data_IF_312459756447
#
_entry.id   IF_312459756447
#
_cell.length_a   1.000
_cell.length_b   1.000
_cell.length_c   1.000
_cell.angle_alpha   90.00
_cell.angle_beta   90.00
_cell.angle_gamma   90.00
#
_symmetry.space_group_name_H-M   'P 1'
#
loop_
_entity.id
_entity.type
_entity.pdbx_description
1 polymer ?
#
# COMPACT_ATOMS: atom_id res chain seq x y z
N UNK A 1 -10.41 19.11 2.24
CA UNK A 1 -10.57 18.80 4.08
C UNK A 1 -11.58 19.90 4.94
N UNK A 2 -10.58 21.16 4.79
CA UNK A 2 -10.78 22.35 5.62
C UNK A 2 -12.79 22.68 4.79
N UNK A 3 -12.79 22.71 3.56
CA UNK A 3 -14.63 22.99 3.28
C UNK A 3 -15.34 22.19 3.80
N UNK A 4 -14.76 20.87 3.84
CA UNK A 4 -15.79 19.69 4.46
C UNK A 4 -16.40 19.72 5.66
N UNK A 5 -14.79 20.34 6.79
CA UNK A 5 -15.03 20.62 8.14
C UNK A 5 -15.89 21.44 8.35
N UNK A 6 -15.95 22.77 7.47
CA UNK A 6 -16.46 24.22 7.28
C UNK A 6 -18.38 23.79 7.24
N UNK A 7 -18.76 22.97 6.18
CA UNK A 7 -20.09 22.63 6.31
C UNK A 7 -20.11 21.12 7.25
N UNK A 8 -19.53 20.57 8.34
CA UNK A 8 -20.05 19.94 9.67
C UNK A 8 -20.72 20.64 10.12
N UNK A 9 -19.44 21.87 10.68
CA UNK A 9 -19.61 22.59 11.59
C UNK A 9 -20.87 23.64 11.32
N UNK A 10 -21.42 23.87 10.03
CA UNK A 10 -22.69 25.02 9.61
C UNK A 10 -23.71 23.50 9.38
N UNK A 11 -23.31 22.38 9.58
CA UNK A 11 -24.93 21.57 9.79
C UNK A 11 -25.97 21.75 10.51
N UNK A 12 -27.26 22.90 10.29
CA UNK A 12 -27.79 23.08 11.06
C UNK A 12 -29.29 22.32 10.51
N UNK A 13 -29.30 21.44 9.90
CA UNK A 13 -30.10 20.57 9.04
C UNK A 13 -31.00 20.13 10.06
N UNK A 14 -32.21 19.58 9.59
CA UNK A 14 -33.38 18.99 10.71
C UNK A 14 -33.01 17.09 10.82
N UNK A 15 -31.97 16.72 11.85
CA UNK A 15 -31.57 15.46 11.95
C UNK A 15 -32.69 14.55 11.40
N UNK A 16 -33.99 14.85 11.38
CA UNK A 16 -35.13 13.55 11.18
C UNK A 16 -35.42 13.35 9.82
N UNK A 17 -34.36 14.61 9.24
CA UNK A 17 -34.39 14.37 7.30
C UNK A 17 -33.48 14.23 6.88
N UNK A 18 -32.56 13.39 7.81
CA UNK A 18 -31.07 13.49 6.89
C UNK A 18 -31.19 12.04 6.60
N UNK A 19 -30.88 11.48 5.29
CA UNK A 19 -30.37 10.28 4.64
C UNK A 19 -28.94 10.12 4.98
N UNK A 20 -28.84 8.90 4.17
CA UNK A 20 -27.09 8.57 4.35
C UNK A 20 -26.08 9.43 3.33
N UNK A 21 -27.11 10.46 2.07
CA UNK A 21 -26.57 10.92 1.30
C UNK A 21 -26.30 12.86 1.97
N UNK A 22 -26.63 12.46 3.15
CA UNK A 22 -25.97 13.44 3.31
C UNK A 22 -24.98 13.89 4.18
N UNK A 23 -24.62 12.69 5.21
CA UNK A 23 -23.48 12.36 5.39
C UNK A 23 -22.00 12.05 4.37
N UNK A 24 -22.76 11.38 3.62
CA UNK A 24 -21.59 11.45 2.40
C UNK A 24 -20.81 13.03 1.55
N UNK A 25 -21.72 13.60 1.58
CA UNK A 25 -21.82 14.99 1.25
C UNK A 25 -20.76 15.84 2.36
N UNK A 26 -21.11 15.64 3.15
CA UNK A 26 -19.84 16.27 4.51
C UNK A 26 -18.81 15.47 4.60
N UNK A 27 -18.50 14.62 4.12
CA UNK A 27 -17.17 13.02 4.67
C UNK A 27 -16.17 13.95 4.00
N UNK A 28 -15.16 14.48 5.10
CA UNK A 28 -13.91 15.16 5.38
C UNK A 28 -12.62 14.09 4.51
N UNK A 29 -13.00 12.56 5.12
CA UNK A 29 -12.05 11.71 4.62
C UNK A 29 -11.85 11.31 3.65
N UNK A 30 -10.90 11.23 2.65
CA UNK A 30 -10.70 10.83 1.09
C UNK A 30 -9.10 10.29 0.89
N UNK A 31 -9.66 8.94 1.59
CA UNK A 31 -8.45 7.53 1.60
C UNK A 31 -7.58 7.35 0.32
N UNK A 32 -8.32 7.91 -0.90
CA UNK A 32 -7.65 7.66 -2.12
C UNK A 32 -6.63 7.76 -2.87
N UNK A 33 -6.09 8.88 -2.28
CA UNK A 33 -4.38 9.13 -2.55
C UNK A 33 -3.34 8.11 -1.86
N UNK A 34 -4.09 7.65 -0.36
CA UNK A 34 -3.26 6.86 0.65
C UNK A 34 -3.06 5.12 -0.14
N UNK A 35 -4.58 5.54 -0.57
CA UNK A 35 -4.44 3.68 -1.16
C UNK A 35 -3.89 3.46 -2.54
N UNK A 36 -3.96 5.09 -3.15
CA UNK A 36 -2.78 4.72 -4.26
C UNK A 36 -1.19 4.67 -4.20
N UNK A 37 -0.90 5.84 -3.36
CA UNK A 37 0.25 5.51 -3.33
C UNK A 37 0.59 4.59 -2.36
N UNK A 38 0.03 4.17 -1.55
CA UNK A 38 0.05 2.41 -0.62
C UNK A 38 0.45 1.53 -1.40
N UNK A 39 -0.81 1.27 -1.96
CA UNK A 39 -0.93 -0.44 -2.77
C UNK A 39 -1.25 -0.26 -3.82
N UNK A 40 -0.74 0.64 -4.68
CA UNK A 40 -0.74 0.81 -6.40
C UNK A 40 -2.49 0.12 -6.77
N UNK A 41 -3.09 1.02 -6.17
CA UNK A 41 -4.54 0.58 -6.53
C UNK A 41 -5.80 1.89 -6.63
N UNK A 42 -6.53 1.67 -7.78
CA UNK A 42 -7.28 2.85 -7.65
C UNK A 42 -8.01 2.65 -5.97
N UNK A 43 -8.98 3.63 -5.78
CA UNK A 43 -10.12 3.58 -4.51
C UNK A 43 -11.28 2.38 -4.75
N UNK A 44 -11.44 1.49 -3.36
CA UNK A 44 -12.44 0.85 -3.63
C UNK A 44 -13.87 1.06 -4.30
N UNK A 45 -14.52 0.65 -5.22
CA UNK A 45 -15.65 0.49 -6.10
C UNK A 45 -16.69 0.72 -5.10
N UNK A 46 -17.37 1.53 -5.08
CA UNK A 46 -18.48 1.68 -3.95
C UNK A 46 -19.91 0.56 -3.81
N UNK A 47 -19.88 -0.40 -4.75
CA UNK A 47 -20.56 -1.46 -4.95
C UNK A 47 -20.35 -2.98 -4.87
N UNK A 48 -19.13 -2.69 -3.60
CA UNK A 48 -18.42 -3.75 -3.50
C UNK A 48 -17.50 -4.50 -4.46
N UNK A 49 -16.60 -5.59 -3.93
CA UNK A 49 -15.42 -6.20 -4.24
C UNK A 49 -14.35 -6.28 -3.55
N UNK A 50 -13.57 -7.17 -4.29
CA UNK A 50 -11.98 -7.47 -3.51
C UNK A 50 -11.10 -5.86 -3.56
N UNK A 51 -10.18 -5.23 -2.99
CA UNK A 51 -9.28 -4.51 -3.32
C UNK A 51 -8.53 -5.07 -4.38
N UNK A 52 -8.14 -5.30 -5.26
CA UNK A 52 -7.49 -5.20 -5.89
C UNK A 52 -6.19 -4.70 -5.96
N UNK A 53 -4.99 -4.80 -4.71
CA UNK A 53 -3.85 -3.93 -4.62
C UNK A 53 -2.80 -4.75 -5.72
N UNK A 54 -1.36 -3.90 -5.68
CA UNK A 54 -0.21 -4.58 -6.20
C UNK A 54 0.68 -5.07 -5.06
N UNK A 55 0.65 -4.19 -4.35
CA UNK A 55 1.14 -4.40 -3.06
C UNK A 55 0.60 -4.28 -1.41
N UNK A 56 1.12 -4.55 -0.86
CA UNK A 56 0.14 -4.86 0.61
C UNK A 56 1.58 -4.94 1.68
N UNK A 57 1.93 -3.91 2.66
CA UNK A 57 2.74 -4.46 3.68
C UNK A 57 2.71 -4.88 4.92
N UNK A 58 3.13 -5.35 5.63
CA UNK A 58 3.13 -5.62 6.77
C UNK A 58 4.90 -5.79 7.70
N UNK A 59 4.50 -5.16 9.08
CA UNK A 59 5.97 -5.35 10.07
C UNK A 59 6.46 -6.18 10.09
N UNK A 60 7.23 -7.08 9.63
CA UNK A 60 8.04 -7.80 9.70
C UNK A 60 8.58 -8.17 11.69
N UNK A 61 8.52 -6.94 12.10
CA UNK A 61 9.31 -7.29 13.46
C UNK A 61 8.36 -7.18 14.24
N UNK A 62 6.58 -6.80 14.06
CA UNK A 62 5.56 -6.72 15.48
C UNK A 62 4.40 -8.02 14.71
N UNK A 63 5.10 -8.33 13.70
CA UNK A 63 4.39 -9.60 13.51
C UNK A 63 2.78 -8.82 12.80
N UNK A 64 2.15 -7.61 12.35
CA UNK A 64 1.19 -7.31 11.95
C UNK A 64 1.28 -6.52 10.38
N UNK A 65 -0.10 -6.45 9.79
CA UNK A 65 -0.55 -5.56 8.56
C UNK A 65 -0.08 -4.18 9.23
N UNK A 66 0.22 -4.15 7.42
CA UNK A 66 0.51 -2.05 7.79
C UNK A 66 2.33 -2.10 7.60
N UNK A 67 2.69 -0.78 7.48
CA UNK A 67 4.33 -0.42 7.38
C UNK A 67 4.63 -0.77 9.15
N UNK A 68 5.80 -0.58 9.39
CA UNK A 68 6.69 -0.59 10.41
C UNK A 68 6.51 1.14 10.79
N UNK A 69 6.47 1.41 11.95
CA UNK A 69 6.88 2.89 12.58
C UNK A 69 8.18 3.11 11.61
N UNK A 70 7.79 4.43 11.55
CA UNK A 70 9.06 5.82 10.81
C UNK A 70 9.07 5.02 9.59
N UNK A 71 8.19 4.14 8.64
CA UNK A 71 8.80 3.67 7.25
C UNK A 71 7.30 4.24 6.38
N UNK A 72 7.41 5.10 5.93
CA UNK A 72 6.72 5.48 4.51
C UNK A 72 7.02 4.74 3.02
N UNK A 73 5.69 4.19 2.56
CA UNK A 73 5.78 3.80 1.27
C UNK A 73 4.87 4.42 0.29
N UNK A 74 5.45 4.90 -0.95
CA UNK A 74 4.77 5.76 -2.27
C UNK A 74 5.36 4.74 -3.69
N UNK A 75 4.48 4.50 -4.15
CA UNK A 75 4.18 3.40 -5.21
C UNK A 75 4.10 5.28 -6.21
N UNK A 76 5.01 4.74 -7.45
CA UNK A 76 4.90 5.99 -8.41
C UNK A 76 4.31 4.95 -9.65
N UNK A 77 4.36 3.85 -9.64
CA UNK A 77 3.85 3.04 -10.84
C UNK A 77 3.36 1.99 -11.11
N UNK A 78 2.38 1.39 -11.97
CA UNK A 78 1.54 0.03 -11.70
C UNK A 78 1.36 -0.33 -12.87
N UNK A 79 1.54 -1.74 -13.21
CA UNK A 79 1.08 -2.21 -14.76
C UNK A 79 0.57 -3.50 -14.41
N UNK A 80 0.68 -4.11 -15.27
CA UNK A 80 0.24 -5.89 -15.57
C UNK A 80 1.33 -6.90 -14.77
N UNK A 81 2.49 -6.06 -14.70
CA UNK A 81 3.70 -7.39 -14.62
C UNK A 81 4.61 -6.84 -13.82
N UNK A 82 4.28 -5.13 -13.16
CA UNK A 82 5.39 -5.09 -12.36
C UNK A 82 4.44 -4.15 -11.33
N UNK A 83 4.95 -3.28 -10.23
CA UNK A 83 4.97 -2.13 -9.66
C UNK A 83 6.07 -1.69 -9.16
N UNK A 84 6.22 -0.32 -9.59
CA UNK A 84 7.03 0.47 -9.04
C UNK A 84 7.00 1.31 -7.57
N UNK A 85 7.99 1.06 -6.22
CA UNK A 85 7.88 1.82 -5.23
C UNK A 85 8.71 2.15 -4.53
N UNK A 86 8.87 3.21 -3.88
CA UNK A 86 9.95 3.93 -3.24
C UNK A 86 9.51 3.88 -1.75
N UNK A 87 10.61 3.11 -0.96
CA UNK A 87 10.21 2.85 0.67
C UNK A 87 11.25 3.88 1.17
N UNK A 88 11.07 4.14 2.31
CA UNK A 88 11.24 5.13 3.11
C UNK A 88 11.59 4.72 4.84
N UNK A 89 12.47 4.28 5.41
CA UNK A 89 13.19 4.60 6.84
C UNK A 89 13.62 5.96 6.95
N UNK A 90 12.55 6.94 7.96
CA UNK A 90 12.50 7.93 8.80
C UNK A 90 13.57 8.36 10.28
N UNK A 91 13.36 6.73 10.73
CA UNK A 91 14.05 6.71 11.76
C UNK A 91 15.78 6.91 11.51
N UNK A 92 16.83 7.95 11.91
CA UNK A 92 18.02 7.61 11.29
C UNK A 92 18.92 6.90 12.58
N UNK A 93 18.41 6.15 13.34
CA UNK A 93 19.25 5.52 14.49
C UNK A 93 18.73 3.84 14.14
N UNK A 94 17.84 3.84 13.99
CA UNK A 94 17.17 2.08 14.09
C UNK A 94 16.86 1.80 12.46
N UNK A 95 17.67 0.34 12.04
CA UNK A 95 17.30 -0.25 11.14
C UNK A 95 15.39 -0.47 10.98
N UNK A 96 14.91 -1.09 9.95
CA UNK A 96 13.35 -1.56 10.27
C UNK A 96 13.43 -2.80 8.81
N UNK A 97 12.49 -3.72 9.49
CA UNK A 97 12.18 -4.57 8.44
C UNK A 97 10.81 -4.66 7.82
N UNK A 98 10.55 -5.06 6.42
CA UNK A 98 9.14 -5.37 6.03
C UNK A 98 9.21 -5.92 5.31
N UNK A 99 8.02 -7.07 5.49
CA UNK A 99 7.53 -7.47 3.84
C UNK A 99 6.66 -6.87 3.32
N UNK A 100 6.68 -6.84 1.99
CA UNK A 100 5.66 -6.62 0.98
C UNK A 100 5.10 -7.79 -0.13
N UNK A 101 3.95 -8.14 0.23
CA UNK A 101 3.09 -8.95 -0.35
C UNK A 101 2.76 -8.03 -1.75
N UNK A 102 2.76 -9.30 -3.01
CA UNK A 102 2.24 -9.25 -4.09
C UNK A 102 0.29 -9.38 -4.22
N UNK A 103 -0.17 -8.55 -4.22
CA UNK A 103 -1.89 -8.37 -3.98
C UNK A 103 -2.14 -8.27 -2.89
N UNK A 104 -3.31 -7.63 -2.02
CA UNK A 104 -4.13 -7.66 -0.93
C UNK A 104 -4.53 -8.78 0.04
N UNK A 105 -4.63 -9.93 -1.25
CA UNK A 105 -4.54 -11.46 -1.09
C UNK A 105 -3.52 -12.79 -1.36
N UNK A 106 -2.46 -12.01 -1.05
CA UNK A 106 -0.91 -13.06 -1.99
C UNK A 106 -1.95 -13.74 -3.00
N UNK A 107 -2.62 -13.12 -4.20
CA UNK A 107 -3.05 -13.77 -5.42
C UNK A 107 -1.58 -13.52 -6.36
N UNK A 108 -1.25 -12.67 -6.35
CA UNK A 108 -0.30 -12.30 -6.67
C UNK A 108 1.35 -13.13 -6.62
N UNK A 109 2.36 -13.35 -7.82
CA UNK A 109 3.85 -13.72 -6.94
C UNK A 109 5.08 -12.79 -8.08
N UNK A 110 5.81 -12.39 -6.77
CA UNK A 110 6.83 -11.51 -7.43
C UNK A 110 8.01 -12.31 -8.34
N UNK A 111 8.81 -12.20 -9.23
CA UNK A 111 9.32 -13.37 -10.05
C UNK A 111 10.52 -12.45 -10.68
N UNK A 112 10.97 -11.28 -9.64
CA UNK A 112 12.13 -10.21 -9.86
C UNK A 112 12.07 -8.99 -9.50
N UNK A 113 12.83 -8.34 -9.53
CA UNK A 113 13.23 -6.91 -9.26
C UNK A 113 14.41 -6.26 -9.28
N UNK A 114 14.28 -5.05 -9.59
CA UNK A 114 15.32 -3.99 -9.61
C UNK A 114 15.14 -3.38 -8.46
N UNK A 115 16.43 -3.10 -7.96
CA UNK A 115 16.75 -1.10 -7.75
C UNK A 115 17.09 -0.63 -8.35
N UNK A 116 16.05 0.72 -8.42
CA UNK A 116 16.24 2.12 -9.92
C UNK A 116 16.93 2.93 -9.04
N UNK A 117 18.21 3.38 -9.20
CA UNK A 117 18.67 4.61 -8.80
C UNK A 117 18.61 5.94 -9.35
N UNK A 118 18.75 7.14 -8.90
CA UNK A 118 18.69 8.18 -8.81
C UNK A 118 18.97 8.69 -10.68
N UNK A 119 19.22 8.22 -10.99
CA UNK A 119 20.11 8.18 -12.34
C UNK A 119 19.06 7.64 -13.58
N UNK A 120 18.66 7.11 -12.80
CA UNK A 120 17.69 5.56 -13.54
C UNK A 120 17.95 4.71 -14.12
N UNK A 121 19.43 4.40 -13.60
CA UNK A 121 20.26 3.02 -13.61
C UNK A 121 19.46 1.86 -13.03
N UNK A 122 19.44 0.51 -13.17
CA UNK A 122 19.03 -0.18 -12.63
C UNK A 122 19.52 -1.19 -12.10
N UNK A 123 19.62 -1.78 -10.97
CA UNK A 123 20.13 -3.29 -10.73
C UNK A 123 19.62 -3.90 -10.36
N UNK A 124 19.76 -5.04 -10.77
CA UNK A 124 19.09 -6.63 -10.43
C UNK A 124 18.95 -6.96 -9.03
N UNK A 125 17.70 -7.59 -8.51
CA UNK A 125 17.42 -7.78 -6.31
C UNK A 125 17.45 -9.48 -7.00
N UNK A 126 17.94 -10.29 -5.74
CA UNK A 126 17.48 -11.38 -5.86
C UNK A 126 15.93 -11.79 -5.23
N UNK A 127 15.25 -11.98 -5.78
CA UNK A 127 13.71 -12.24 -4.95
C UNK A 127 13.28 -13.62 -5.79
N UNK A 128 13.37 -14.14 -4.12
CA UNK A 128 12.94 -15.97 -4.16
C UNK A 128 11.35 -15.64 -5.06
N UNK A 129 10.68 -16.94 -5.99
CA UNK A 129 9.39 -16.17 -6.63
C UNK A 129 8.47 -17.36 -5.52
N UNK A 130 8.05 -15.99 -5.05
CA UNK A 130 6.21 -16.07 -3.99
C UNK A 130 6.21 -14.81 -4.08
N UNK A 131 5.15 -15.00 -2.75
CA UNK A 131 3.86 -14.05 -2.88
C UNK A 131 4.59 -12.89 -1.80
N UNK A 132 5.18 -13.06 -1.30
CA UNK A 132 6.53 -12.13 -0.39
C UNK A 132 7.91 -11.71 -0.60
N UNK A 133 8.54 -10.78 -0.85
CA UNK A 133 9.59 -10.11 -0.65
C UNK A 133 10.08 -9.25 0.50
N UNK A 134 11.10 -9.85 1.67
CA UNK A 134 11.03 -9.05 2.80
C UNK A 134 12.67 -7.58 2.20
N UNK A 135 12.13 -6.74 2.98
CA UNK A 135 12.76 -5.41 2.46
C UNK A 135 13.43 -5.32 3.92
N UNK A 136 14.80 -4.53 3.81
CA UNK A 136 15.77 -4.06 4.92
C UNK A 136 16.09 -3.14 4.49
N UNK A 137 15.52 -1.89 5.99
CA UNK A 137 16.22 -0.66 5.31
C UNK A 137 16.92 -0.39 6.72
N UNK A 138 17.83 0.40 6.05
CA UNK A 138 18.76 0.57 7.17
C UNK A 138 18.39 2.17 7.84
N UNK A 139 19.18 2.48 8.91
CA UNK A 139 18.70 3.46 9.27
C UNK A 139 18.86 4.81 8.37
N UNK A 140 17.79 5.81 8.54
CA UNK A 140 17.67 6.71 7.19
C UNK A 140 17.79 6.37 5.72
N UNK A 141 17.55 5.14 5.80
CA UNK A 141 17.19 4.80 4.10
C UNK A 141 16.29 4.57 3.32
N UNK A 142 16.84 5.16 1.90
CA UNK A 142 16.07 5.14 0.79
C UNK A 142 15.89 4.18 0.22
N UNK A 143 14.99 3.47 -0.63
CA UNK A 143 15.23 2.59 -1.75
C UNK A 143 14.21 3.09 -2.61
N UNK A 144 14.67 2.75 -4.10
CA UNK A 144 13.52 2.85 -5.46
C UNK A 144 13.06 1.33 -5.76
N UNK A 145 12.18 0.20 -5.63
CA UNK A 145 11.96 -0.77 -5.94
C UNK A 145 11.10 -1.01 -7.53
N UNK A 146 11.45 -1.70 -8.53
CA UNK A 146 10.46 -2.07 -9.54
C UNK A 146 10.57 -3.56 -9.31
N UNK A 147 9.31 -3.51 -8.73
CA UNK A 147 8.74 -5.45 -8.45
C UNK A 147 8.36 -5.71 -9.80
N UNK A 148 8.41 -6.75 -10.07
CA UNK A 148 8.35 -7.65 -11.29
C UNK A 148 7.23 -8.77 -10.91
N UNK A 149 5.99 -9.28 -11.12
CA UNK A 149 5.25 -9.96 -10.73
C UNK A 149 4.58 -10.88 -11.90
N UNK A 150 4.17 -12.05 -11.19
CA UNK A 150 2.76 -12.70 -11.90
C UNK A 150 1.54 -12.57 -11.46
N UNK A 151 0.30 -11.89 -12.16
CA UNK A 151 -0.87 -11.80 -11.59
C UNK A 151 -1.53 -12.90 -11.00
N UNK A 152 -2.73 -13.01 -10.39
CA UNK A 152 -3.53 -14.06 -10.57
C UNK A 152 -2.73 -15.37 -10.50
N UNK A 153 -2.24 -16.11 -9.68
CA UNK A 153 -1.31 -17.55 -10.21
C UNK A 153 -1.92 -17.94 -9.00
N UNK A 154 -2.67 -17.20 -7.44
CA UNK A 154 -2.60 -18.01 -6.59
C UNK A 154 -4.33 -17.69 -6.30
N UNK A 155 -4.94 -18.63 -5.85
CA UNK A 155 -6.59 -18.43 -5.10
C UNK A 155 -6.33 -17.84 -4.12
N UNK A 156 -6.61 -16.10 -3.92
CA UNK A 156 -6.81 -15.37 -2.92
C UNK A 156 -7.20 -16.28 -1.56
N UNK A 157 -6.42 -15.49 -0.49
CA UNK A 157 -6.48 -15.73 1.00
C UNK A 157 -6.14 -14.79 1.90
N UNK A 158 -6.87 -14.63 3.14
CA UNK A 158 -6.59 -13.59 4.03
C UNK A 158 -5.26 -14.28 5.23
N UNK A 159 -4.83 -15.42 4.80
CA UNK A 159 -3.49 -15.80 5.55
C UNK A 159 -2.73 -14.80 4.98
N UNK A 160 -1.95 -14.04 6.45
CA UNK A 160 -0.95 -13.62 5.68
C UNK A 160 0.62 -14.38 5.96
N UNK A 161 1.62 -13.61 5.93
CA UNK A 161 3.01 -13.96 5.95
C UNK A 161 3.38 -14.84 7.15
N UNK A 162 2.67 -14.85 7.67
CA UNK A 162 3.17 -15.71 9.26
C UNK A 162 2.04 -16.79 9.82
N UNK A 163 1.10 -16.91 8.43
CA UNK A 163 0.06 -18.47 8.91
C UNK A 163 0.55 -19.26 7.96
N UNK A 164 0.73 -20.31 8.26
CA UNK A 164 1.38 -21.66 7.66
C UNK A 164 -0.17 -22.51 7.54
#
# INVERSE_FOLDING_TARGET
MQRALEKIEADGSDPETRECYHFQALNPVVPEALVQLTLGTPAALYNGGLLQSHLLYFDAEQRRPGLPDGVAARVEHVSADHAETVLVNTDDLHPRQLLVQAGAFGEHTFTGGVVVDPDGTSTPIQIDTGPHVTVDLGPGAQIRLRLEMKRFVHRPSYDGPWRQ
#
